data_IF_088661575701
#
_entry.id   IF_088661575701
#
_cell.length_a   1.000
_cell.length_b   1.000
_cell.length_c   1.000
_cell.angle_alpha   90.00
_cell.angle_beta   90.00
_cell.angle_gamma   90.00
#
_symmetry.space_group_name_H-M   'P 1'
#
loop_
_entity.id
_entity.type
_entity.pdbx_description
1 polymer ?
#
# COMPACT_ATOMS: atom_id res chain seq x y z
N UNK A 1 -15.55 -10.58 -0.88
CA UNK A 1 -14.37 -11.22 -1.26
C UNK A 1 -13.62 -11.62 -0.56
N UNK A 2 -12.75 -13.00 -0.56
CA UNK A 2 -12.01 -13.23 0.25
C UNK A 2 -10.99 -13.98 -0.69
N UNK A 3 -10.03 -13.55 -1.10
CA UNK A 3 -8.91 -14.64 -2.05
C UNK A 3 -7.85 -14.78 -1.65
N UNK A 4 -7.38 -14.55 -0.35
CA UNK A 4 -6.11 -14.54 0.56
C UNK A 4 -5.48 -13.62 0.13
N UNK A 5 -5.83 -12.32 0.05
CA UNK A 5 -4.28 -11.49 -0.68
C UNK A 5 -5.22 -9.75 -0.70
N UNK A 6 -4.68 -9.39 -0.30
CA UNK A 6 -4.42 -8.11 -0.57
C UNK A 6 -3.74 -7.37 -1.59
N UNK A 7 -3.33 -6.02 -2.07
CA UNK A 7 -2.61 -6.15 -3.18
C UNK A 7 -1.47 -6.64 -2.73
N UNK A 8 -0.71 -6.63 -1.57
CA UNK A 8 0.67 -7.53 -1.25
C UNK A 8 -0.17 -8.56 -0.07
N UNK A 9 0.62 -9.56 1.22
CA UNK A 9 -0.16 -10.17 1.43
C UNK A 9 -0.80 -9.37 2.67
N UNK A 10 -1.77 -10.48 2.95
CA UNK A 10 -2.76 -9.87 4.61
C UNK A 10 -2.03 -10.44 5.25
N UNK A 11 -2.00 -9.15 6.52
CA UNK A 11 -1.24 -9.28 7.88
C UNK A 11 -2.62 -8.91 8.98
N UNK A 12 -2.16 -9.28 10.24
CA UNK A 12 -3.20 -9.09 11.56
C UNK A 12 -4.26 -9.53 11.68
N UNK A 13 -4.94 -9.44 12.94
CA UNK A 13 -6.21 -9.77 13.47
C UNK A 13 -7.11 -10.51 12.31
N UNK A 14 -8.16 -9.25 12.04
CA UNK A 14 -8.98 -9.75 11.41
C UNK A 14 -8.63 -10.94 9.66
N UNK A 15 -7.38 -10.56 9.13
CA UNK A 15 -6.92 -12.05 8.50
C UNK A 15 -6.50 -13.07 9.21
N UNK A 16 -6.56 -13.21 10.44
CA UNK A 16 -6.70 -14.35 10.85
C UNK A 16 -7.53 -15.08 11.02
N UNK A 17 -8.82 -14.21 10.95
CA UNK A 17 -9.94 -14.93 11.42
C UNK A 17 -10.62 -15.07 10.33
N UNK A 18 -10.44 -14.56 9.18
CA UNK A 18 -10.79 -15.01 7.44
C UNK A 18 -10.28 -15.77 7.66
N UNK A 19 -8.67 -16.54 7.23
CA UNK A 19 -7.91 -17.59 7.50
C UNK A 19 -8.92 -18.85 8.20
N UNK A 20 -9.08 -18.37 9.87
CA UNK A 20 -9.91 -19.62 10.52
C UNK A 20 -11.14 -19.97 9.78
N UNK A 21 -11.94 -18.84 9.68
CA UNK A 21 -13.44 -18.71 8.55
C UNK A 21 -13.18 -19.71 7.32
N UNK A 22 -12.51 -19.40 6.67
CA UNK A 22 -11.74 -20.43 5.04
C UNK A 22 -11.21 -21.52 5.76
N UNK A 23 -10.67 -21.76 6.73
CA UNK A 23 -10.35 -23.55 6.83
C UNK A 23 -11.05 -24.03 7.66
N UNK A 24 -12.44 -23.71 8.32
CA UNK A 24 -13.60 -24.20 8.86
C UNK A 24 -14.83 -23.95 7.94
N UNK A 25 -14.86 -23.71 6.58
CA UNK A 25 -15.87 -23.29 5.76
C UNK A 25 -17.12 -22.89 6.41
N UNK A 26 -16.68 -21.53 7.44
CA UNK A 26 -17.80 -20.52 8.08
C UNK A 26 -17.92 -20.76 9.23
N UNK A 27 -17.43 -22.37 9.74
CA UNK A 27 -18.28 -23.09 10.75
C UNK A 27 -17.60 -22.30 12.38
N UNK A 28 -16.49 -21.94 12.14
CA UNK A 28 -15.77 -21.81 13.28
C UNK A 28 -16.70 -20.57 14.59
N UNK A 29 -16.56 -21.34 15.49
CA UNK A 29 -17.29 -20.56 16.72
C UNK A 29 -17.02 -18.88 16.73
N UNK A 30 -15.44 -18.59 16.76
CA UNK A 30 -14.79 -17.23 16.50
C UNK A 30 -15.06 -16.75 15.55
N UNK A 31 -15.97 -16.16 14.90
CA UNK A 31 -16.30 -15.55 13.62
C UNK A 31 -16.35 -14.00 13.80
N UNK A 32 -15.53 -12.88 13.63
CA UNK A 32 -15.66 -11.17 14.03
C UNK A 32 -16.93 -10.82 13.09
N UNK A 33 -17.46 -11.29 12.12
CA UNK A 33 -19.11 -10.88 11.29
C UNK A 33 -20.14 -11.10 12.44
N UNK A 34 -20.02 -12.65 13.30
CA UNK A 34 -21.35 -12.83 13.85
C UNK A 34 -20.63 -11.98 15.41
N UNK A 35 -19.85 -11.96 15.51
CA UNK A 35 -19.61 -10.85 17.19
C UNK A 35 -19.77 -9.59 16.67
N UNK A 36 -20.24 -8.70 15.50
CA UNK A 36 -20.43 -7.89 15.35
C UNK A 36 -21.94 -7.56 15.24
N UNK A 37 -22.76 -8.66 15.45
CA UNK A 37 -24.21 -8.56 14.79
C UNK A 37 -24.77 -8.86 13.66
N UNK A 38 -24.17 -9.88 12.92
CA UNK A 38 -24.54 -9.31 11.50
C UNK A 38 -24.53 -10.89 11.11
N UNK A 39 -25.32 -10.81 10.44
CA UNK A 39 -25.53 -12.58 9.97
C UNK A 39 -24.52 -13.08 8.63
N UNK A 40 -24.45 -14.24 8.65
CA UNK A 40 -22.90 -14.35 8.51
C UNK A 40 -23.05 -15.74 7.33
N UNK A 41 -22.97 -16.32 6.13
CA UNK A 41 -23.09 -16.84 4.68
C UNK A 41 -21.62 -17.02 4.38
N UNK A 42 -21.31 -18.66 4.02
CA UNK A 42 -20.03 -18.60 3.87
C UNK A 42 -20.34 -19.71 2.53
N UNK A 43 -19.40 -19.33 1.43
CA UNK A 43 -19.50 -19.59 0.02
C UNK A 43 -17.93 -20.08 -0.64
N UNK A 44 -17.61 -21.30 -0.15
CA UNK A 44 -16.49 -21.99 -0.95
C UNK A 44 -16.32 -21.44 -2.14
N UNK A 45 -16.74 -21.73 -3.39
CA UNK A 45 -16.30 -21.52 -4.71
C UNK A 45 -17.34 -20.38 -5.44
N UNK A 46 -16.37 -19.63 -4.44
CA UNK A 46 -16.99 -17.99 -5.15
C UNK A 46 -16.58 -17.49 -6.82
N UNK A 47 -15.49 -18.75 -7.57
CA UNK A 47 -15.37 -18.35 -8.88
C UNK A 47 -16.37 -19.27 -9.58
N UNK A 48 -17.40 -19.95 -9.06
CA UNK A 48 -18.20 -20.60 -9.40
C UNK A 48 -19.49 -19.74 -9.86
N UNK A 49 -20.60 -19.26 -11.02
CA UNK A 49 -21.61 -18.61 -10.52
C UNK A 49 -22.66 -19.17 -10.26
N UNK A 50 -23.22 -20.42 -10.46
CA UNK A 50 -24.37 -20.99 -9.96
C UNK A 50 -24.32 -21.20 -8.45
N UNK A 51 -23.05 -21.36 -7.85
CA UNK A 51 -22.82 -20.99 -5.99
C UNK A 51 -23.19 -19.40 -5.48
N UNK A 52 -22.75 -18.85 -6.63
CA UNK A 52 -23.20 -17.39 -6.30
C UNK A 52 -24.61 -16.89 -6.46
N UNK A 53 -24.80 -17.12 -7.74
CA UNK A 53 -26.48 -16.94 -8.09
C UNK A 53 -27.43 -17.87 -6.31
N UNK A 54 -27.27 -18.78 -6.05
CA UNK A 54 -27.67 -19.50 -4.60
C UNK A 54 -27.53 -19.03 -3.78
N UNK A 55 -26.58 -18.28 -3.03
CA UNK A 55 -25.54 -17.58 -2.26
C UNK A 55 -26.67 -16.13 -2.04
N UNK A 56 -26.84 -15.46 -3.30
CA UNK A 56 -27.20 -14.09 -3.20
C UNK A 56 -29.09 -14.20 -3.19
N UNK A 57 -29.48 -15.04 -4.12
CA UNK A 57 -31.08 -15.45 -3.67
C UNK A 57 -31.15 -16.11 -2.82
N UNK A 58 -30.35 -17.05 -1.92
CA UNK A 58 -31.07 -17.04 -0.07
C UNK A 58 -30.64 -16.07 0.31
N UNK A 59 -30.31 -14.70 0.24
CA UNK A 59 -30.41 -13.32 1.09
C UNK A 59 -30.58 -12.18 0.98
N UNK A 60 -31.27 -12.47 -0.57
CA UNK A 60 -32.07 -10.73 -1.23
C UNK A 60 -33.04 -10.31 -0.10
N UNK A 61 -33.74 -11.25 0.02
CA UNK A 61 -34.74 -10.89 0.68
C UNK A 61 -34.41 -10.47 2.52
N UNK A 62 -33.21 -10.78 2.67
CA UNK A 62 -33.07 -10.41 4.62
C UNK A 62 -33.38 -8.63 4.41
N UNK A 63 -33.98 -8.49 6.11
CA UNK A 63 -34.06 -6.94 6.63
C UNK A 63 -33.03 -7.20 7.55
N UNK A 64 -32.04 -7.89 7.35
CA UNK A 64 -31.03 -7.34 8.47
C UNK A 64 -29.64 -7.53 7.56
N UNK A 65 -28.69 -6.83 7.98
CA UNK A 65 -27.23 -7.06 7.38
C UNK A 65 -26.73 -8.02 7.62
N UNK A 66 -26.79 -8.87 6.76
CA UNK A 66 -25.94 -10.09 6.12
C UNK A 66 -24.51 -9.70 5.25
N UNK A 67 -23.00 -10.60 5.79
CA UNK A 67 -22.19 -10.84 5.15
C UNK A 67 -21.88 -11.88 4.14
N UNK A 68 -21.78 -11.96 2.79
CA UNK A 68 -21.71 -13.20 2.24
C UNK A 68 -19.77 -13.15 2.07
N UNK A 69 -19.61 -14.22 2.74
CA UNK A 69 -18.39 -14.14 2.48
C UNK A 69 -17.90 -15.23 1.36
N UNK A 70 -17.49 -15.21 0.36
CA UNK A 70 -16.82 -15.52 -0.76
C UNK A 70 -15.57 -16.09 -1.40
N UNK A 71 -14.99 -17.15 -1.47
CA UNK A 71 -14.23 -17.59 -1.05
C UNK A 71 -13.31 -17.45 -2.36
N UNK A 72 -12.30 -16.99 -3.56
CA UNK A 72 -12.18 -16.50 -4.46
C UNK A 72 -10.58 -17.00 -4.51
N UNK A 73 -10.18 -17.86 -6.40
CA UNK A 73 -8.46 -17.63 -6.02
C UNK A 73 -8.28 -16.84 -6.88
N UNK A 74 -7.64 -15.76 -6.60
CA UNK A 74 -6.78 -14.61 -7.27
C UNK A 74 -6.08 -14.96 -8.25
N UNK A 75 -6.46 -14.69 -9.69
CA UNK A 75 -5.96 -14.75 -10.88
C UNK A 75 -6.60 -15.98 -11.42
N UNK A 76 -7.57 -16.51 -11.16
CA UNK A 76 -8.48 -17.64 -11.10
C UNK A 76 -8.46 -17.86 -12.96
N UNK A 77 -7.75 -18.79 -13.69
CA UNK A 77 -8.02 -18.92 -15.24
C UNK A 77 -7.11 -18.40 -15.81
N UNK A 78 -5.63 -18.02 -14.98
CA UNK A 78 -4.48 -17.88 -15.84
C UNK A 78 -3.06 -18.38 -15.31
N UNK A 79 -2.82 -19.32 -15.49
CA UNK A 79 -1.38 -19.79 -14.43
C UNK A 79 -0.31 -18.92 -14.14
N UNK A 80 0.00 -18.12 -14.25
CA UNK A 80 1.12 -16.94 -14.32
C UNK A 80 0.81 -16.29 -13.17
N UNK A 81 -0.82 -15.78 -12.92
CA UNK A 81 -1.07 -14.68 -11.74
C UNK A 81 -1.32 -15.75 -10.69
N UNK A 82 -2.06 -17.01 -10.89
CA UNK A 82 -2.34 -18.14 -9.91
C UNK A 82 -1.33 -17.94 -8.78
N UNK A 83 0.16 -18.08 -9.58
CA UNK A 83 1.48 -18.47 -9.04
C UNK A 83 1.92 -17.02 -8.57
N UNK A 84 1.68 -16.08 -9.25
CA UNK A 84 2.31 -14.59 -8.53
C UNK A 84 1.22 -13.71 -8.51
N UNK A 85 0.12 -13.89 -7.26
CA UNK A 85 -0.68 -12.81 -6.96
C UNK A 85 -0.67 -11.59 -6.89
N UNK A 86 0.39 -11.01 -6.18
CA UNK A 86 1.30 -9.95 -5.99
C UNK A 86 1.50 -9.42 -7.34
N UNK A 87 2.12 -9.33 -8.04
CA UNK A 87 2.70 -9.29 -9.34
C UNK A 87 1.46 -8.88 -10.51
N UNK A 88 0.43 -9.73 -10.26
CA UNK A 88 -0.26 -10.11 -10.93
C UNK A 88 -1.61 -8.68 -10.34
N UNK A 89 -1.85 -8.33 -9.08
CA UNK A 89 -3.01 -7.64 -9.18
C UNK A 89 -3.22 -6.42 -10.05
N UNK A 90 -1.91 -6.07 -10.46
CA UNK A 90 -2.04 -4.72 -11.60
C UNK A 90 -1.10 -4.85 -12.71
N UNK A 91 -0.87 -4.93 -13.45
CA UNK A 91 0.07 -5.37 -14.51
C UNK A 91 -0.09 -4.50 -16.46
N UNK A 92 1.36 -3.83 -15.95
CA UNK A 92 1.29 -3.28 -17.68
C UNK A 92 1.02 -4.07 -18.97
N UNK A 93 0.52 -4.03 -19.99
CA UNK A 93 0.03 -4.84 -21.19
C UNK A 93 1.30 -5.69 -21.20
N UNK A 94 0.89 -7.05 -21.47
CA UNK A 94 1.91 -7.83 -21.50
C UNK A 94 1.28 -9.53 -23.03
N UNK A 95 1.95 -9.74 -23.21
CA UNK A 95 1.99 -11.10 -24.22
C UNK A 95 1.17 -12.28 -23.32
N UNK A 96 0.03 -12.67 -23.37
CA UNK A 96 -0.66 -13.44 -22.88
C UNK A 96 0.06 -14.78 -22.90
N UNK A 97 0.28 -15.10 -24.12
CA UNK A 97 1.42 -16.95 -23.85
C UNK A 97 2.32 -16.92 -22.97
N UNK A 98 3.05 -15.97 -23.04
CA UNK A 98 4.15 -16.25 -22.56
C UNK A 98 4.11 -15.15 -20.71
N UNK A 99 3.15 -14.33 -20.72
CA UNK A 99 3.14 -13.55 -19.46
C UNK A 99 4.15 -12.46 -19.59
N UNK A 100 5.03 -11.88 -20.24
CA UNK A 100 6.13 -11.04 -20.42
C UNK A 100 5.72 -9.82 -20.73
N UNK A 101 5.91 -8.67 -19.84
CA UNK A 101 5.08 -7.48 -20.09
C UNK A 101 6.02 -6.85 -21.71
N UNK A 102 4.49 -5.96 -22.20
CA UNK A 102 5.26 -5.34 -23.44
C UNK A 102 5.95 -3.66 -23.33
N UNK A 103 5.85 -3.47 -22.06
CA UNK A 103 6.43 -2.57 -21.51
C UNK A 103 7.21 -2.52 -20.83
N UNK A 104 8.89 -2.39 -21.18
CA UNK A 104 9.71 -2.12 -20.54
C UNK A 104 10.65 -1.52 -21.12
N UNK A 105 10.46 -0.09 -19.87
CA UNK A 105 11.02 0.98 -20.35
C UNK A 105 12.59 0.96 -19.50
N UNK A 106 13.21 1.70 -20.68
CA UNK A 106 15.09 1.54 -20.07
C UNK A 106 15.21 2.26 -19.19
N UNK A 107 16.17 2.58 -17.82
CA UNK A 107 16.33 3.57 -17.28
C UNK A 107 16.14 3.27 -15.93
N UNK A 108 16.39 3.82 -14.86
CA UNK A 108 16.16 3.62 -13.57
C UNK A 108 14.93 4.51 -12.63
N UNK A 109 14.00 3.90 -12.09
CA UNK A 109 12.78 4.19 -11.53
C UNK A 109 13.01 5.12 -10.00
N UNK A 110 12.12 5.99 -9.22
CA UNK A 110 12.52 6.43 -8.38
C UNK A 110 12.08 5.20 -7.29
N UNK A 111 11.18 4.34 -7.64
CA UNK A 111 11.37 3.39 -6.81
C UNK A 111 12.67 1.87 -6.58
N UNK A 112 13.04 2.08 -7.33
CA UNK A 112 14.28 1.26 -7.55
C UNK A 112 15.36 2.28 -6.50
N UNK A 113 15.54 3.51 -6.76
CA UNK A 113 16.19 4.70 -5.98
C UNK A 113 15.98 4.74 -4.62
N UNK A 114 14.43 4.78 -4.21
CA UNK A 114 14.11 4.55 -2.89
C UNK A 114 14.65 3.31 -2.61
N UNK A 115 14.48 2.17 -3.00
CA UNK A 115 14.70 1.08 -2.42
C UNK A 115 16.16 0.85 -1.79
N UNK A 116 17.05 1.39 -2.81
CA UNK A 116 18.17 1.47 -2.86
C UNK A 116 19.07 2.03 -1.60
N UNK A 117 18.67 3.27 -1.61
CA UNK A 117 18.81 4.25 -0.47
C UNK A 117 18.45 4.09 0.77
N UNK A 118 16.96 3.36 0.91
CA UNK A 118 16.30 2.47 2.59
C UNK A 118 17.16 2.02 2.94
N UNK A 119 17.66 1.10 2.11
CA UNK A 119 18.13 -0.09 2.68
C UNK A 119 19.76 -0.18 2.89
N UNK A 120 20.18 0.81 2.34
CA UNK A 120 21.80 1.31 2.87
C UNK A 120 21.63 1.95 4.31
N UNK A 121 20.35 2.98 4.45
CA UNK A 121 20.13 3.80 5.55
C UNK A 121 19.59 2.73 6.94
N UNK A 122 18.70 1.94 6.39
CA UNK A 122 18.63 0.39 7.48
C UNK A 122 19.98 0.07 8.15
N UNK A 123 20.56 0.02 6.84
CA UNK A 123 21.62 -1.25 7.70
C UNK A 123 22.70 -0.08 8.59
N UNK A 124 22.92 0.82 8.64
CA UNK A 124 23.42 1.76 8.97
C UNK A 124 22.77 2.11 10.32
N UNK A 125 21.61 2.76 10.36
CA UNK A 125 20.80 3.30 11.30
C UNK A 125 19.27 2.24 11.78
N UNK A 126 19.53 1.89 12.99
CA UNK A 126 18.44 1.11 13.38
C UNK A 126 16.99 1.63 13.64
N UNK A 127 17.60 2.87 14.01
CA UNK A 127 16.08 3.59 13.98
C UNK A 127 15.56 3.88 12.82
N UNK A 128 15.91 3.74 11.16
CA UNK A 128 15.20 3.88 10.42
C UNK A 128 14.20 2.98 9.68
N UNK A 129 13.14 3.24 9.38
CA UNK A 129 11.94 2.04 9.43
C UNK A 129 11.21 2.61 7.99
N UNK A 130 10.81 1.63 7.13
CA UNK A 130 9.74 1.80 5.85
C UNK A 130 8.51 1.29 6.17
N UNK A 131 7.25 2.15 5.87
CA UNK A 131 5.86 2.00 6.19
C UNK A 131 5.60 2.05 5.02
N UNK A 132 4.06 1.13 4.98
CA UNK A 132 3.47 0.96 3.09
C UNK A 132 2.19 0.06 3.91
N UNK A 133 1.02 0.58 3.16
CA UNK A 133 -0.37 0.53 3.11
C UNK A 133 -0.63 -0.45 1.88
N UNK A 134 -0.34 -1.72 2.28
CA UNK A 134 -0.10 -3.27 1.11
C UNK A 134 0.53 -2.23 -0.42
N UNK A 135 1.14 -1.88 -0.62
CA UNK A 135 2.29 -1.29 -1.88
C UNK A 135 3.39 -1.25 -1.47
N UNK A 136 4.43 -2.45 -1.21
CA UNK A 136 5.76 -2.13 -0.69
C UNK A 136 6.14 -1.68 -2.50
N UNK A 137 5.83 -2.45 -3.49
CA UNK A 137 6.17 -2.44 -4.62
C UNK A 137 6.55 -1.00 -4.91
N UNK A 138 6.11 -0.06 -4.74
CA UNK A 138 5.59 1.41 -5.53
C UNK A 138 7.06 2.35 -4.62
N UNK A 139 7.78 1.81 -3.95
CA UNK A 139 9.03 1.81 -3.25
C UNK A 139 10.31 0.89 -3.33
N UNK A 140 9.99 -0.21 -4.66
CA UNK A 140 11.04 -1.12 -5.15
C UNK A 140 11.07 -2.49 -3.99
N UNK A 141 10.36 -2.83 -2.61
CA UNK A 141 10.13 -3.07 -2.03
C UNK A 141 9.62 -4.89 -2.12
N UNK A 142 10.08 -5.31 -2.69
CA UNK A 142 9.76 -7.16 -3.41
C UNK A 142 9.92 -7.81 -2.08
N UNK A 143 9.47 -9.10 -2.22
CA UNK A 143 9.63 -10.13 -1.14
C UNK A 143 10.64 -10.36 -0.90
N UNK A 144 12.03 -10.10 -1.40
CA UNK A 144 13.23 -10.82 -1.21
C UNK A 144 13.64 -9.10 -0.34
N UNK A 145 13.03 -8.03 -0.98
CA UNK A 145 13.81 -6.94 -0.10
C UNK A 145 13.35 -6.97 1.06
N UNK A 146 12.08 -6.96 1.55
CA UNK A 146 11.21 -7.29 2.62
C UNK A 146 12.12 -7.90 3.54
N UNK A 147 12.35 -9.59 2.89
CA UNK A 147 12.88 -9.86 4.31
C UNK A 147 13.94 -9.61 4.69
N UNK A 148 15.14 -8.80 3.48
CA UNK A 148 16.40 -7.98 4.06
C UNK A 148 15.89 -6.84 4.95
N UNK A 149 14.89 -6.16 4.83
CA UNK A 149 14.76 -5.15 5.81
C UNK A 149 13.88 -5.84 7.06
N UNK A 150 13.50 -6.67 6.90
CA UNK A 150 12.91 -7.76 8.11
C UNK A 150 12.38 -7.00 9.44
N UNK A 151 12.35 -6.48 10.74
CA UNK A 151 11.45 -5.52 11.12
C UNK A 151 11.88 -4.53 10.92
N UNK A 152 12.65 -3.68 10.35
CA UNK A 152 12.50 -2.72 9.63
C UNK A 152 11.02 -2.04 8.39
N UNK A 153 11.21 -2.95 8.40
CA UNK A 153 10.07 -3.32 7.47
C UNK A 153 8.31 -3.41 7.86
N UNK A 154 7.48 -2.67 8.14
CA UNK A 154 6.13 -2.75 8.22
C UNK A 154 5.29 -2.43 7.06
N UNK A 155 4.04 -3.49 6.51
CA UNK A 155 2.93 -2.91 5.87
C UNK A 155 1.42 -3.52 6.57
N UNK A 156 1.01 -2.55 6.72
CA UNK A 156 -0.17 -2.53 7.74
C UNK A 156 -1.07 -2.84 7.26
N UNK A 157 -1.72 -3.02 5.89
CA UNK A 157 -2.42 -3.49 4.75
C UNK A 157 -2.91 -1.96 4.07
N UNK A 158 -4.18 -2.54 3.72
CA UNK A 158 -4.92 -1.22 2.89
C UNK A 158 -5.72 -0.18 4.35
N UNK A 159 -4.99 0.24 5.19
CA UNK A 159 -5.03 1.01 5.94
C UNK A 159 -3.95 2.34 6.35
N UNK A 160 -3.98 3.73 5.46
CA UNK A 160 -3.34 4.74 5.22
C UNK A 160 -3.72 5.33 6.29
N UNK A 161 -4.98 5.65 7.03
CA UNK A 161 -4.99 6.58 8.35
C UNK A 161 -4.39 5.41 9.51
N UNK A 162 -3.91 4.27 9.26
CA UNK A 162 -3.23 3.91 10.51
C UNK A 162 -2.02 4.12 10.05
N UNK A 163 -1.30 4.19 9.26
CA UNK A 163 0.19 4.01 8.53
C UNK A 163 0.52 5.90 8.83
N UNK A 164 0.01 6.41 8.87
CA UNK A 164 0.32 7.79 9.45
C UNK A 164 0.47 7.94 10.55
N UNK A 165 -0.68 7.54 11.40
CA UNK A 165 -0.51 7.89 13.10
C UNK A 165 0.11 6.91 13.82
N UNK A 166 0.84 5.54 13.10
CA UNK A 166 1.81 4.70 13.61
C UNK A 166 3.18 5.51 13.34
N UNK A 167 3.49 5.86 12.10
CA UNK A 167 4.47 7.02 11.48
C UNK A 167 4.81 7.64 12.67
N UNK A 168 3.80 8.33 13.25
CA UNK A 168 3.73 9.63 14.00
C UNK A 168 4.28 8.88 15.38
N UNK A 169 3.83 7.89 15.63
CA UNK A 169 4.28 7.66 17.15
C UNK A 169 5.61 6.79 16.91
N UNK A 170 5.73 6.57 16.01
CA UNK A 170 7.42 6.34 15.66
C UNK A 170 8.32 6.99 15.60
N UNK A 171 8.48 8.00 15.09
CA UNK A 171 9.05 9.64 15.52
C UNK A 171 9.19 10.22 16.78
N UNK A 172 7.81 9.92 17.38
CA UNK A 172 7.98 11.03 18.74
C UNK A 172 8.45 9.90 19.70
N UNK A 173 8.73 8.54 19.58
CA UNK A 173 9.61 7.86 20.17
C UNK A 173 11.16 7.64 19.64
N UNK A 174 11.58 8.42 19.14
CA UNK A 174 12.91 8.73 18.28
C UNK A 174 13.62 8.06 17.21
N UNK A 175 12.20 7.31 16.59
CA UNK A 175 12.34 6.71 15.09
C UNK A 175 12.86 7.51 14.16
N UNK A 176 13.29 7.06 12.92
CA UNK A 176 12.94 7.76 11.39
C UNK A 176 11.95 7.04 10.86
N UNK A 177 10.72 7.35 10.56
CA UNK A 177 9.94 6.47 9.59
C UNK A 177 10.06 7.04 8.70
N UNK A 178 9.64 6.40 7.00
CA UNK A 178 9.45 6.79 5.90
C UNK A 178 8.55 5.88 5.35
N UNK A 179 7.34 6.53 5.14
CA UNK A 179 5.71 6.48 4.65
C UNK A 179 5.71 6.39 3.17
N UNK A 180 6.51 5.76 1.94
CA UNK A 180 5.90 5.26 1.49
C UNK A 180 4.24 4.65 0.60
N UNK A 181 3.61 6.08 0.34
CA UNK A 181 2.39 5.79 -0.34
C UNK A 181 2.01 6.50 -2.23
N UNK A 182 1.19 6.31 -2.67
CA UNK A 182 0.40 6.89 -3.98
C UNK A 182 0.04 7.94 -3.63
N UNK A 183 0.04 9.14 -4.72
CA UNK A 183 -0.34 10.32 -4.43
C UNK A 183 -2.35 10.37 -4.16
N UNK A 184 -3.16 9.15 -5.23
CA UNK A 184 -3.90 9.20 -4.99
C UNK A 184 -4.91 8.87 -3.50
N UNK A 185 -3.60 7.33 -3.20
CA UNK A 185 -4.43 6.79 -1.64
C UNK A 185 -3.92 7.83 -0.35
N UNK A 186 -2.98 8.71 -0.33
CA UNK A 186 -2.96 9.21 1.02
C UNK A 186 -3.74 10.28 0.78
N UNK A 187 -4.48 10.81 0.42
CA UNK A 187 -5.93 11.26 0.65
C UNK A 187 -6.99 10.69 1.89
N UNK A 188 -7.09 9.66 1.80
CA UNK A 188 -7.68 8.78 3.45
C UNK A 188 -6.88 9.49 4.04
N UNK A 189 -5.61 9.49 4.40
CA UNK A 189 -5.25 9.87 5.74
C UNK A 189 -4.68 11.21 5.81
N UNK A 190 -5.83 12.31 5.38
CA UNK A 190 -5.51 13.92 5.56
C UNK A 190 -5.76 14.12 7.40
N UNK A 191 -6.68 13.94 7.20
CA UNK A 191 -7.27 14.04 8.99
C UNK A 191 -5.68 13.20 9.92
N UNK A 192 -5.50 12.27 9.66
CA UNK A 192 -4.06 11.75 10.45
C UNK A 192 -2.87 13.03 10.31
N UNK A 193 -2.25 13.14 9.01
CA UNK A 193 -1.56 13.55 8.28
C UNK A 193 -1.53 15.29 8.87
N UNK A 194 -2.97 15.64 9.42
CA UNK A 194 -2.98 17.19 9.85
C UNK A 194 -2.86 16.82 11.57
N UNK A 195 -3.51 16.25 11.71
CA UNK A 195 -3.98 16.33 13.32
C UNK A 195 -2.67 15.77 14.13
N UNK A 196 -2.24 14.30 13.62
CA UNK A 196 -1.39 13.38 14.03
C UNK A 196 0.12 13.70 13.57
N UNK A 197 0.62 13.87 12.67
CA UNK A 197 1.57 14.40 12.21
C UNK A 197 2.22 15.29 12.18
N UNK A 198 1.27 16.73 11.51
CA UNK A 198 1.52 18.39 11.32
C UNK A 198 1.37 18.93 12.44
N UNK A 199 0.09 18.56 13.54
CA UNK A 199 -0.04 19.52 14.63
C UNK A 199 1.08 19.22 15.87
N UNK A 200 1.71 17.90 16.11
CA UNK A 200 2.44 17.01 16.75
C UNK A 200 3.85 17.73 16.16
N UNK A 201 3.91 18.18 15.24
CA UNK A 201 5.50 18.27 14.57
C UNK A 201 6.09 16.67 14.13
N UNK A 202 5.68 15.94 14.00
CA UNK A 202 6.62 14.38 13.66
C UNK A 202 6.94 14.33 12.78
N UNK A 203 8.78 14.54 13.18
CA UNK A 203 9.23 14.25 12.12
C UNK A 203 9.72 13.02 10.82
N UNK A 204 8.24 12.95 10.33
CA UNK A 204 8.04 11.58 9.27
C UNK A 204 8.43 12.14 7.92
N UNK A 205 9.12 11.09 7.28
CA UNK A 205 9.05 11.13 5.43
C UNK A 205 8.40 10.72 5.08
N UNK A 206 7.28 11.11 4.17
CA UNK A 206 6.35 11.07 3.47
C UNK A 206 7.04 11.11 1.89
N UNK A 207 6.97 9.47 1.18
CA UNK A 207 7.62 10.12 -0.11
C UNK A 207 6.29 9.43 -1.02
N UNK A 208 4.95 10.60 -1.76
CA UNK A 208 4.13 10.42 -2.19
C UNK A 208 4.46 10.16 -3.87
N UNK A 209 4.52 8.74 -3.88
CA UNK A 209 4.76 8.43 -5.18
C UNK A 209 3.51 8.26 -6.25
N UNK A 210 3.69 8.23 -7.59
CA UNK A 210 2.83 8.49 -9.07
C UNK A 210 2.25 10.49 -8.99
N UNK A 211 3.12 10.86 -8.46
CA UNK A 211 2.26 12.56 -8.14
C UNK A 211 2.78 12.93 -9.46
N UNK A 212 1.98 12.89 -10.58
CA UNK A 212 1.89 13.10 -11.49
C UNK A 212 0.53 12.64 -12.75
N UNK A 213 0.24 13.37 -13.52
CA UNK A 213 -0.58 12.57 -14.87
C UNK A 213 -0.08 11.73 -15.56
N UNK A 214 -0.20 10.20 -15.14
CA UNK A 214 -0.26 9.25 -15.32
C UNK A 214 -0.36 8.94 -16.75
N UNK A 215 0.36 9.04 -18.19
CA UNK A 215 0.01 9.05 -19.19
C UNK A 215 -0.76 7.42 -19.74
N UNK A 216 -0.96 7.04 -18.38
CA UNK A 216 -2.13 5.51 -19.38
C UNK A 216 -3.51 6.49 -18.50
N UNK A 217 -4.48 5.76 -19.09
CA UNK A 217 -6.19 6.11 -18.62
C UNK A 217 -6.64 5.52 -17.68
N UNK A 218 -5.69 5.20 -16.26
CA UNK A 218 -6.53 5.21 -15.34
C UNK A 218 -6.61 6.20 -14.49
N UNK A 219 -7.88 6.86 -14.00
CA UNK A 219 -8.56 8.15 -13.51
C UNK A 219 -8.64 7.55 -11.52
N UNK A 220 -8.54 6.49 -11.64
CA UNK A 220 -8.68 6.16 -10.19
C UNK A 220 -6.73 6.18 -9.48
N UNK A 221 -5.87 6.63 -10.00
CA UNK A 221 -4.46 7.14 -10.30
C UNK A 221 -4.08 8.58 -10.10
N UNK A 222 -4.48 8.76 -10.22
CA UNK A 222 -4.51 10.26 -11.26
C UNK A 222 -3.66 11.39 -9.76
N UNK A 223 -2.19 11.31 -9.73
CA UNK A 223 -1.32 12.01 -8.89
C UNK A 223 -1.20 14.07 -9.30
N UNK A 224 -2.18 13.73 -9.12
CA UNK A 224 -2.93 15.30 -9.46
C UNK A 224 -3.56 16.25 -7.90
N UNK A 225 -4.15 15.73 -7.47
CA UNK A 225 -5.31 16.28 -5.84
C UNK A 225 -4.06 16.42 -4.89
N UNK A 226 -2.62 15.52 -4.90
CA UNK A 226 -1.94 15.85 -3.80
C UNK A 226 -1.25 17.26 -3.32
N UNK A 227 -1.27 17.99 -4.34
CA UNK A 227 -0.89 19.28 -4.43
C UNK A 227 -1.93 20.15 -3.35
N UNK A 228 -2.95 20.31 -4.65
CA UNK A 228 -3.57 21.40 -2.84
C UNK A 228 -4.48 20.60 -1.94
N UNK A 229 -4.14 19.17 -1.79
CA UNK A 229 -4.25 18.94 -0.47
C UNK A 229 -3.44 19.20 0.43
N UNK A 230 -2.06 18.62 0.15
CA UNK A 230 -0.90 18.63 1.17
C UNK A 230 -0.51 20.12 1.08
N UNK A 231 -0.70 21.28 0.48
CA UNK A 231 0.20 22.39 0.48
C UNK A 231 -0.56 23.50 1.05
N UNK A 232 -1.86 23.21 1.77
CA UNK A 232 -2.59 23.84 2.44
C UNK A 232 -2.60 23.58 4.23
N UNK A 233 -1.82 21.93 4.46
CA UNK A 233 -1.55 21.92 6.11
C UNK A 233 -0.08 22.93 6.35
N UNK A 234 -0.67 23.01 7.27
CA UNK A 234 0.26 24.35 8.29
C UNK A 234 1.69 23.16 8.73
N UNK A 235 2.99 23.92 8.81
CA UNK A 235 3.89 22.89 9.65
C UNK A 235 4.68 21.96 8.92
N UNK A 236 3.57 21.29 7.05
CA UNK A 236 4.05 20.38 6.43
C UNK A 236 5.25 20.91 5.27
N UNK A 237 6.62 20.56 5.52
CA UNK A 237 7.40 20.56 4.22
C UNK A 237 7.04 20.10 3.42
N UNK A 238 6.69 20.63 2.12
CA UNK A 238 5.81 19.82 0.82
C UNK A 238 6.79 20.22 0.07
N UNK A 239 8.16 19.44 -0.81
CA UNK A 239 9.11 19.34 -1.87
C UNK A 239 8.78 18.28 -2.43
N UNK A 240 9.33 18.95 -4.00
CA UNK A 240 9.12 18.20 -5.33
C UNK A 240 10.41 18.33 -6.54
N UNK A 241 10.85 17.49 -6.11
CA UNK A 241 12.70 17.42 -6.69
C UNK A 241 12.22 17.06 -8.54
N UNK A 242 13.13 17.42 -8.84
CA UNK A 242 13.12 17.03 -10.56
C UNK A 242 14.25 16.47 -11.05
N UNK A 243 15.59 15.82 -10.33
CA UNK A 243 16.12 15.04 -10.54
C UNK A 243 16.53 14.02 -9.75
N UNK A 244 17.50 13.26 -9.72
CA UNK A 244 17.36 11.99 -8.96
C UNK A 244 18.68 12.99 -7.84
N UNK A 245 19.15 13.64 -8.01
CA UNK A 245 20.90 14.15 -7.04
C UNK A 245 19.39 15.03 -5.99
N UNK A 246 18.41 15.50 -6.75
CA UNK A 246 17.47 16.24 -5.42
C UNK A 246 17.00 15.28 -4.64
N UNK A 247 16.34 14.68 -5.31
CA UNK A 247 15.56 13.80 -4.46
C UNK A 247 16.14 13.14 -3.86
N UNK A 248 17.36 12.02 -3.57
CA UNK A 248 18.11 11.78 -2.15
C UNK A 248 18.53 12.80 -1.49
N UNK A 249 19.01 14.04 -2.40
CA UNK A 249 19.48 15.28 -1.27
C UNK A 249 17.99 15.20 -0.33
N UNK A 250 17.05 14.94 -0.61
CA UNK A 250 15.70 15.87 -0.27
C UNK A 250 15.43 14.55 1.02
N UNK A 251 15.77 13.46 0.64
CA UNK A 251 15.08 12.27 1.10
C UNK A 251 16.01 12.17 2.23
N UNK A 252 18.00 12.45 2.18
CA UNK A 252 18.73 12.34 3.15
C UNK A 252 18.56 13.51 4.27
N UNK A 253 18.04 14.67 4.16
CA UNK A 253 17.59 16.04 4.78
C UNK A 253 16.18 15.24 5.57
N UNK A 254 15.64 15.22 5.01
CA UNK A 254 14.23 14.59 5.77
C UNK A 254 14.46 13.70 6.93
N UNK A 255 14.98 12.46 6.25
CA UNK A 255 15.60 11.06 7.56
C UNK A 255 16.77 12.00 8.71
N UNK A 256 17.40 12.62 8.48
CA UNK A 256 18.00 13.43 9.47
C UNK A 256 17.53 14.75 10.07
N UNK A 257 16.79 15.29 9.83
CA UNK A 257 16.13 16.56 10.56
C UNK A 257 15.40 15.79 11.56
N UNK A 258 14.73 16.78 12.45
CA UNK A 258 14.06 16.02 13.76
C UNK A 258 13.06 17.53 13.82
N UNK A 259 12.31 18.19 12.96
CA UNK A 259 11.99 19.97 13.62
C UNK A 259 10.62 19.60 12.72
N UNK A 260 10.28 18.91 11.40
CA UNK A 260 9.38 19.14 10.65
C UNK A 260 8.99 17.64 9.90
N UNK A 261 7.40 16.88 9.98
CA UNK A 261 7.41 16.51 8.66
C UNK A 261 7.43 16.71 7.47
N UNK A 262 7.84 15.76 6.53
CA UNK A 262 8.33 16.37 5.15
C UNK A 262 6.94 15.54 4.40
N UNK A 263 6.66 15.86 3.42
CA UNK A 263 6.41 15.08 2.06
C UNK A 263 7.07 15.50 1.10
N UNK A 264 7.47 14.73 0.28
CA UNK A 264 8.30 14.82 -1.19
C UNK A 264 7.42 13.85 -2.15
N UNK A 265 7.03 14.95 -3.16
CA UNK A 265 6.37 14.29 -4.39
C UNK A 265 6.95 13.91 -5.35
N UNK A 266 6.98 12.40 -5.47
CA UNK A 266 7.60 11.27 -6.57
C UNK A 266 7.77 11.17 -7.63
N UNK A 267 8.05 11.99 -8.82
CA UNK A 267 6.89 11.53 -10.01
C UNK A 267 6.83 10.27 -10.04
N UNK A 268 6.16 9.72 -11.87
CA UNK A 268 5.57 8.70 -11.55
C UNK A 268 6.10 8.00 -13.18
N UNK A 269 7.56 8.94 -13.56
CA UNK A 269 8.58 8.63 -14.26
C UNK A 269 9.85 8.12 -13.70
N UNK A 270 10.66 7.70 -14.92
CA UNK A 270 11.94 7.55 -14.80
C UNK A 270 12.84 8.28 -14.51
N UNK A 271 13.83 8.37 -13.52
CA UNK A 271 14.74 9.47 -13.03
C UNK A 271 15.48 10.18 -14.20
N UNK A 272 15.65 11.57 -14.29
CA UNK A 272 16.62 12.53 -14.59
C UNK A 272 17.29 12.43 -13.87
N UNK A 273 18.99 12.12 -14.45
CA UNK A 273 19.81 12.91 -13.91
C UNK A 273 19.92 14.74 -13.69
N UNK A 274 20.46 15.18 -13.26
CA UNK A 274 20.60 16.33 -12.62
C UNK A 274 22.08 17.04 -13.14
N UNK A 275 22.58 17.84 -14.36
CA UNK A 275 23.85 18.08 -13.78
C UNK A 275 23.77 19.17 -12.75
N UNK A 276 24.49 19.93 -11.88
CA UNK A 276 24.57 20.97 -11.56
C UNK A 276 25.19 21.99 -12.05
#
# INVERSE_FOLDING_TARGET
>A
NDNDMSIAENHGGMYRNLKLLRDTEGKAECNLFKAMGLDYVFVKDGNDIPSLIEAFEGVKDSKKPVVVHIVTQKGKGYAPAEKDKETWHWHMPFDPETGKSLYNPEGEDYGTVTCNYLLEKMQADKSVCAITSATPTVFGFTPDVRKKAGKQFMDVGIAEEHAMALASGIAKNGGKPFYGVYSSFIQRAYDQLSQDVCINKSPVTIAVFAASVYGMSDVTHLGIYDIPMISNIPELVYLAPVTKEEYLAMLDWSLEQNEHPVAIRVPASLVSDGKP
#
